data_IF_995283764348
#
_entry.id   IF_995283764348
#
_cell.length_a   1.000
_cell.length_b   1.000
_cell.length_c   1.000
_cell.angle_alpha   90.00
_cell.angle_beta   90.00
_cell.angle_gamma   90.00
#
_symmetry.space_group_name_H-M   'P 1'
#
loop_
_entity.id
_entity.type
_entity.pdbx_description
1 polymer ?
#
# COMPACT_ATOMS: atom_id res chain seq x y z
N UNK A 1 -21.38 -9.52 -2.05
CA UNK A 1 -22.45 -10.82 -1.78
C UNK A 1 -21.79 -12.08 -3.19
N UNK A 2 -21.56 -11.64 -4.42
CA UNK A 2 -21.31 -12.24 -5.48
C UNK A 2 -20.38 -13.21 -5.91
N UNK A 3 -19.46 -12.49 -4.84
CA UNK A 3 -17.94 -13.55 -4.60
C UNK A 3 -17.97 -14.35 -3.50
N UNK A 4 -18.60 -14.12 -2.88
CA UNK A 4 -19.05 -15.52 -1.97
C UNK A 4 -19.21 -16.32 -2.25
N UNK A 5 -20.31 -16.78 -3.22
CA UNK A 5 -21.00 -18.08 -3.34
C UNK A 5 -20.36 -18.49 -4.07
N UNK A 6 -19.44 -18.46 -5.19
CA UNK A 6 -18.39 -18.82 -6.46
C UNK A 6 -17.19 -19.26 -5.61
N UNK A 7 -16.74 -19.18 -4.79
CA UNK A 7 -15.52 -19.21 -4.18
C UNK A 7 -15.12 -19.84 -2.94
N UNK A 8 -15.95 -20.35 -2.29
CA UNK A 8 -16.30 -21.03 -1.35
C UNK A 8 -15.42 -22.18 -0.59
N UNK A 9 -14.20 -22.82 -1.77
CA UNK A 9 -13.02 -23.25 -1.75
C UNK A 9 -12.05 -22.67 -1.50
N UNK A 10 -11.50 -21.25 -1.96
CA UNK A 10 -10.17 -20.59 -2.03
C UNK A 10 -9.84 -20.03 -0.67
N UNK A 11 -8.66 -20.65 -0.64
CA UNK A 11 -7.63 -20.34 0.12
C UNK A 11 -6.89 -19.38 0.62
N UNK A 12 -7.07 -18.44 -0.81
CA UNK A 12 -6.25 -17.02 -0.92
C UNK A 12 -6.89 -16.51 -2.12
N UNK A 13 -6.68 -15.03 -1.34
CA UNK A 13 -7.46 -14.09 -2.90
C UNK A 13 -6.92 -12.77 -2.50
N UNK A 14 -7.00 -12.10 -3.65
CA UNK A 14 -6.56 -10.37 -3.45
C UNK A 14 -7.41 -9.69 -4.03
N UNK A 15 -7.20 -8.21 -3.06
CA UNK A 15 -8.47 -7.40 -3.53
C UNK A 15 -7.89 -6.04 -3.40
N UNK A 16 -8.61 -4.93 -3.59
CA UNK A 16 -7.80 -3.30 -3.84
C UNK A 16 -8.88 -2.20 -4.16
N UNK A 17 -9.40 -1.70 -3.26
CA UNK A 17 -10.13 -0.23 -3.53
C UNK A 17 -9.69 0.72 -4.39
N UNK A 18 -8.52 0.82 -4.97
CA UNK A 18 -7.49 1.81 -5.84
C UNK A 18 -8.07 3.51 -5.82
N UNK A 19 -7.18 3.64 -5.56
CA UNK A 19 -6.60 5.46 -5.35
C UNK A 19 -6.42 5.65 -6.45
N UNK A 20 -6.90 6.59 -7.88
CA UNK A 20 -6.23 6.53 -9.25
C UNK A 20 -5.45 7.51 -9.07
N UNK A 21 -4.17 7.17 -9.18
CA UNK A 21 -3.02 8.30 -9.70
C UNK A 21 -2.71 8.00 -10.83
N UNK A 22 -3.07 6.76 -11.98
CA UNK A 22 -2.62 6.96 -13.01
C UNK A 22 -4.25 6.58 -14.01
N UNK A 23 -4.09 6.94 -15.50
CA UNK A 23 -5.63 6.81 -15.96
C UNK A 23 -6.92 6.81 -15.33
N UNK A 24 -7.88 6.70 -16.36
CA UNK A 24 -9.41 7.27 -16.00
C UNK A 24 -9.73 6.29 -14.57
N UNK A 25 -11.07 6.84 -14.14
CA UNK A 25 -11.59 5.76 -13.35
C UNK A 25 -12.36 5.04 -14.02
N UNK A 26 -12.17 4.07 -14.40
CA UNK A 26 -13.16 2.69 -14.94
C UNK A 26 -12.30 1.25 -14.57
N UNK A 27 -13.50 0.37 -15.09
CA UNK A 27 -12.86 -0.76 -14.64
C UNK A 27 -11.90 -1.72 -14.98
N UNK A 28 -11.19 -1.42 -16.64
CA UNK A 28 -10.32 -1.54 -17.19
C UNK A 28 -8.56 -0.84 -16.62
N UNK A 29 -9.22 0.19 -15.40
CA UNK A 29 -8.23 0.72 -14.85
C UNK A 29 -8.21 0.22 -13.28
N UNK A 30 -9.14 -0.68 -13.26
CA UNK A 30 -9.11 -1.26 -11.73
C UNK A 30 -8.67 -2.13 -11.61
N UNK A 31 -7.94 -2.33 -9.94
CA UNK A 31 -7.38 -3.47 -9.55
C UNK A 31 -8.41 -4.96 -9.62
N UNK A 32 -7.50 -5.56 -9.76
CA UNK A 32 -6.36 -6.24 -9.69
C UNK A 32 -5.97 -6.36 -10.96
N UNK A 33 -4.97 -6.21 -11.57
CA UNK A 33 -4.52 -6.41 -13.31
C UNK A 33 -3.77 -7.76 -12.85
N UNK A 34 -3.98 -8.25 -14.55
CA UNK A 34 -3.85 -9.90 -15.25
C UNK A 34 -2.91 -9.24 -15.92
N UNK A 35 -1.77 -10.45 -16.08
CA UNK A 35 -0.44 -11.06 -17.20
C UNK A 35 -1.64 -11.49 -18.48
N UNK A 36 -1.46 -10.66 -19.58
CA UNK A 36 -1.51 -11.23 -21.12
C UNK A 36 -2.00 -12.74 -21.28
N UNK A 37 -1.09 -13.40 -20.90
CA UNK A 37 -0.65 -14.96 -19.94
C UNK A 37 -1.43 -15.50 -19.15
N UNK A 38 -2.67 -14.87 -18.37
CA UNK A 38 -3.17 -15.07 -17.41
C UNK A 38 -2.90 -15.96 -16.37
N UNK A 39 -1.21 -16.13 -16.37
CA UNK A 39 0.03 -16.71 -15.73
C UNK A 39 -0.35 -15.97 -14.04
N UNK A 40 -0.46 -14.77 -14.12
CA UNK A 40 -0.38 -13.04 -12.65
C UNK A 40 -1.26 -12.58 -12.80
N UNK A 41 -2.15 -12.14 -11.79
CA UNK A 41 -3.06 -11.45 -11.45
C UNK A 41 -2.15 -10.81 -9.73
N UNK A 42 -2.27 -9.50 -9.76
CA UNK A 42 -1.64 -8.29 -9.36
C UNK A 42 -2.37 -7.18 -8.45
N UNK A 43 -2.06 -6.78 -7.32
CA UNK A 43 -2.47 -5.84 -6.86
C UNK A 43 -1.39 -4.79 -6.60
N UNK A 44 -1.26 -3.28 -6.39
CA UNK A 44 -0.53 -2.67 -6.37
C UNK A 44 -0.67 -1.18 -5.62
N UNK A 45 -0.03 -0.90 -4.16
CA UNK A 45 0.18 0.40 -3.88
C UNK A 45 1.41 1.20 -3.83
N UNK A 46 1.48 2.26 -4.78
CA UNK A 46 2.56 3.21 -4.92
C UNK A 46 2.00 3.46 -6.38
N UNK A 47 3.70 3.87 -7.37
CA UNK A 47 3.68 4.81 -8.19
C UNK A 47 5.13 4.06 -8.78
N UNK A 48 5.08 3.49 -10.01
CA UNK A 48 5.97 3.53 -10.92
C UNK A 48 6.82 4.26 -12.09
N UNK A 49 7.45 4.97 -11.60
CA UNK A 49 7.84 6.64 -12.64
C UNK A 49 8.79 6.40 -13.61
N UNK A 50 9.39 4.88 -13.57
CA UNK A 50 9.70 4.47 -15.37
C UNK A 50 8.57 3.59 -16.12
N UNK A 51 7.13 3.79 -15.46
CA UNK A 51 6.58 2.70 -16.19
C UNK A 51 6.16 2.83 -17.88
N UNK A 52 6.59 4.09 -18.34
CA UNK A 52 6.60 4.29 -19.86
C UNK A 52 7.89 3.70 -20.72
N UNK A 53 8.68 3.53 -20.30
CA UNK A 53 9.88 3.00 -20.56
C UNK A 53 9.80 1.55 -20.58
N UNK A 54 9.49 1.20 -19.91
CA UNK A 54 9.15 -0.01 -19.27
C UNK A 54 8.06 -0.33 -20.16
N UNK A 55 6.95 -0.14 -20.33
CA UNK A 55 5.72 -0.02 -21.61
C UNK A 55 6.31 -0.41 -23.12
N UNK A 56 7.08 0.41 -23.34
CA UNK A 56 7.75 0.74 -24.62
C UNK A 56 8.72 -0.77 -24.72
N UNK A 57 9.72 -0.93 -23.70
CA UNK A 57 10.14 -1.82 -24.19
C UNK A 57 9.54 -3.67 -24.15
N UNK A 58 8.48 -3.50 -24.07
CA UNK A 58 7.37 -4.66 -23.22
C UNK A 58 6.30 -4.54 -24.69
N UNK A 59 5.83 -3.61 -25.13
CA UNK A 59 5.48 -3.28 -26.91
C UNK A 59 6.47 -4.23 -27.58
N UNK A 60 7.96 -3.80 -27.65
CA UNK A 60 8.59 -3.87 -28.65
C UNK A 60 9.06 -5.76 -28.07
N UNK A 61 8.41 -6.43 -27.53
CA UNK A 61 8.64 -7.69 -27.05
C UNK A 61 7.56 -8.41 -27.07
N UNK A 62 6.59 -7.76 -28.10
CA UNK A 62 5.12 -8.39 -28.52
C UNK A 62 4.02 -8.27 -27.23
N UNK A 63 4.02 -7.72 -25.88
CA UNK A 63 3.20 -7.76 -25.13
C UNK A 63 2.25 -6.70 -25.15
N UNK A 64 1.18 -6.77 -24.96
CA UNK A 64 -0.37 -5.81 -25.19
C UNK A 64 -0.66 -5.51 -24.05
N UNK A 65 -0.86 -4.25 -24.20
CA UNK A 65 -1.89 -3.41 -22.47
C UNK A 65 -3.25 -3.34 -23.11
N UNK A 66 -3.94 -3.63 -21.49
CA UNK A 66 -5.51 -3.25 -22.15
C UNK A 66 -5.68 -2.01 -20.87
N UNK A 67 -4.72 -1.39 -20.09
CA UNK A 67 -5.11 -0.27 -19.44
C UNK A 67 -3.85 0.61 -19.67
N UNK A 68 -4.07 1.82 -18.91
CA UNK A 68 -3.60 3.15 -18.62
C UNK A 68 -2.28 3.50 -17.25
N UNK A 69 -2.39 1.84 -16.62
CA UNK A 69 -2.03 1.83 -15.56
C UNK A 69 -0.82 1.89 -15.56
N UNK A 70 0.36 2.58 -14.53
CA UNK A 70 1.66 1.90 -14.04
C UNK A 70 1.62 0.54 -13.85
N UNK A 71 0.43 -0.43 -13.12
CA UNK A 71 0.08 -1.30 -12.26
C UNK A 71 -0.03 -2.35 -13.14
N UNK A 72 -0.26 -2.21 -14.74
CA UNK A 72 -0.30 -3.44 -15.58
C UNK A 72 1.22 -3.54 -16.16
N UNK A 73 1.85 -2.81 -16.12
CA UNK A 73 3.30 -2.78 -16.84
C UNK A 73 4.02 -3.97 -15.61
N UNK A 74 3.88 -3.24 -14.42
CA UNK A 74 4.21 -4.47 -13.66
C UNK A 74 4.33 -5.83 -13.65
N UNK A 75 2.91 -6.28 -13.65
CA UNK A 75 2.05 -7.66 -14.27
C UNK A 75 2.64 -7.90 -15.32
N UNK A 76 2.70 -7.43 -17.02
CA UNK A 76 3.32 -7.49 -17.81
C UNK A 76 5.19 -8.40 -17.79
N UNK A 77 5.78 -7.27 -16.96
CA UNK A 77 6.86 -7.50 -16.53
C UNK A 77 7.36 -8.54 -15.98
N UNK A 78 6.42 -9.02 -15.11
CA UNK A 78 6.57 -10.57 -14.46
C UNK A 78 6.56 -11.40 -15.22
N UNK A 79 5.57 -11.54 -15.97
CA UNK A 79 5.55 -12.81 -17.08
C UNK A 79 6.67 -12.58 -17.60
N UNK A 80 6.85 -11.40 -18.21
CA UNK A 80 8.10 -11.27 -19.36
C UNK A 80 9.25 -11.82 -18.91
N UNK A 81 10.14 -11.59 -17.65
CA UNK A 81 10.53 -12.51 -16.50
C UNK A 81 10.83 -13.81 -16.49
N UNK A 82 9.63 -14.14 -16.36
CA UNK A 82 9.10 -15.81 -15.93
C UNK A 82 9.37 -16.57 -17.22
N UNK A 83 9.14 -16.03 -18.24
CA UNK A 83 9.29 -16.61 -19.57
C UNK A 83 11.21 -16.99 -19.56
N UNK A 84 11.62 -16.20 -18.96
CA UNK A 84 13.03 -16.85 -18.84
C UNK A 84 13.68 -18.09 -17.44
N UNK A 85 13.22 -17.21 -16.00
CA UNK A 85 13.32 -17.70 -15.19
C UNK A 85 13.14 -19.25 -14.82
N UNK A 86 11.80 -18.93 -15.17
CA UNK A 86 10.53 -20.49 -14.52
C UNK A 86 10.67 -20.58 -13.24
N UNK A 87 10.98 -19.60 -12.81
CA UNK A 87 10.50 -19.47 -11.46
C UNK A 87 10.26 -18.06 -10.57
N UNK A 88 8.78 -17.79 -9.54
CA UNK A 88 8.17 -17.06 -9.43
C UNK A 88 9.28 -16.13 -8.85
N UNK A 89 9.50 -16.31 -7.93
CA UNK A 89 10.86 -15.37 -7.18
C UNK A 89 11.63 -14.87 -7.78
N UNK A 90 12.82 -15.79 -8.43
CA UNK A 90 13.62 -14.79 -9.30
C UNK A 90 12.67 -13.74 -10.30
N UNK A 91 11.75 -14.25 -11.00
CA UNK A 91 11.30 -13.63 -11.81
C UNK A 91 10.65 -12.15 -10.74
N UNK A 92 9.88 -12.36 -9.77
CA UNK A 92 9.94 -11.29 -9.06
C UNK A 92 10.77 -10.54 -8.82
N UNK A 93 12.17 -10.81 -8.04
CA UNK A 93 13.11 -10.24 -7.89
C UNK A 93 13.84 -9.51 -9.04
N UNK A 94 13.96 -10.29 -10.39
CA UNK A 94 14.12 -9.33 -11.85
C UNK A 94 13.13 -8.05 -11.95
N UNK A 95 12.18 -8.28 -11.88
CA UNK A 95 11.00 -7.46 -12.13
C UNK A 95 10.88 -5.92 -10.60
N UNK A 96 11.10 -5.93 -9.64
CA UNK A 96 11.35 -5.10 -8.56
C UNK A 96 12.44 -4.54 -9.03
N UNK A 97 14.08 -5.08 -9.51
CA UNK A 97 14.94 -4.43 -9.56
C UNK A 97 14.76 -3.72 -11.01
N UNK A 98 13.46 -3.82 -11.65
CA UNK A 98 13.99 -2.89 -12.87
C UNK A 98 12.98 -1.97 -12.51
N UNK A 99 12.43 -1.79 -11.41
CA UNK A 99 11.15 -0.84 -11.13
C UNK A 99 11.74 0.52 -10.31
N UNK A 100 11.47 1.85 -11.01
CA UNK A 100 11.77 2.90 -10.30
C UNK A 100 10.65 3.50 -9.38
N UNK A 101 10.59 3.99 -8.56
CA UNK A 101 9.75 4.13 -8.07
C UNK A 101 9.19 3.29 -6.40
N UNK A 102 7.74 3.41 -5.99
CA UNK A 102 7.35 2.91 -4.48
C UNK A 102 6.67 1.93 -5.13
N UNK A 103 6.35 1.03 -4.50
CA UNK A 103 5.50 -0.52 -4.04
C UNK A 103 5.11 -0.89 -3.28
N UNK A 104 4.00 -1.62 -3.23
CA UNK A 104 3.80 -2.77 -2.24
C UNK A 104 2.48 -3.94 -3.24
N UNK A 105 2.93 -5.10 -3.33
CA UNK A 105 2.78 -5.72 -4.75
C UNK A 105 2.28 -7.00 -3.35
N UNK A 106 1.18 -7.59 -3.95
CA UNK A 106 0.47 -8.91 -3.83
C UNK A 106 -0.06 -9.35 -4.93
N UNK A 107 0.78 -10.65 -5.24
CA UNK A 107 0.88 -11.50 -6.40
C UNK A 107 0.34 -12.91 -6.47
N UNK A 108 -0.66 -13.08 -7.02
CA UNK A 108 -0.91 -14.65 -7.55
C UNK A 108 -1.07 -15.09 -8.76
N UNK A 109 -0.09 -16.59 -8.27
CA UNK A 109 0.28 -17.19 -9.86
C UNK A 109 -0.91 -18.22 -10.03
N UNK A 110 -1.17 -18.59 -11.06
CA UNK A 110 -3.03 -19.23 -11.26
C UNK A 110 -2.20 -20.95 -11.12
N UNK A 111 -0.79 -21.31 -11.18
CA UNK A 111 -0.18 -22.69 -11.39
C UNK A 111 -0.20 -22.75 -9.79
N UNK A 112 0.04 -22.06 -8.80
CA UNK A 112 0.40 -22.15 -7.18
C UNK A 112 -1.02 -21.09 -6.52
N UNK A 113 -2.17 -21.79 -6.86
CA UNK A 113 -3.01 -21.04 -6.01
C UNK A 113 -3.78 -21.13 -4.69
N UNK A 114 -2.65 -21.96 -4.51
CA UNK A 114 -2.56 -21.94 -2.91
C UNK A 114 -1.27 -20.80 -2.22
N UNK A 115 -0.53 -20.23 -2.88
CA UNK A 115 0.26 -18.55 -2.69
C UNK A 115 0.16 -17.50 -2.90
N UNK A 116 0.60 -16.92 -2.04
CA UNK A 116 0.73 -15.46 -2.26
C UNK A 116 2.18 -14.96 -2.17
N UNK A 117 1.98 -14.04 -3.33
CA UNK A 117 3.90 -13.36 -2.86
C UNK A 117 3.51 -11.72 -3.23
N UNK A 118 3.73 -11.61 -2.02
CA UNK A 118 4.32 -10.27 -1.24
C UNK A 118 5.28 -9.22 -1.45
N UNK A 119 5.75 -8.11 -2.11
CA UNK A 119 6.95 -7.46 -1.57
C UNK A 119 6.59 -6.06 -1.91
N UNK A 120 7.89 -4.79 -1.37
CA UNK A 120 7.47 -3.77 -1.01
C UNK A 120 8.51 -2.75 -1.37
N UNK A 121 8.57 -1.63 -1.69
CA UNK A 121 9.72 -0.73 -1.63
C UNK A 121 8.83 1.00 -1.28
N UNK A 122 8.98 1.38 -0.42
CA UNK A 122 8.52 2.51 0.03
C UNK A 122 7.32 2.82 0.69
N UNK A 123 5.83 1.91 -0.31
CA UNK A 123 4.83 1.86 0.11
C UNK A 123 4.67 0.86 1.15
N UNK A 124 3.68 0.70 2.36
CA UNK A 124 3.92 0.16 3.29
C UNK A 124 3.42 -1.34 2.94
N UNK A 125 3.49 -2.49 3.67
CA UNK A 125 2.84 -3.82 3.91
C UNK A 125 2.99 -4.19 4.61
N UNK A 126 2.13 -4.78 5.42
CA UNK A 126 2.04 -5.67 7.04
C UNK A 126 1.34 -6.91 6.48
N UNK A 127 1.70 -7.52 7.20
CA UNK A 127 1.68 -8.74 7.23
C UNK A 127 0.94 -9.39 8.16
N UNK A 128 -0.25 -9.43 9.16
CA UNK A 128 -0.85 -10.20 9.99
C UNK A 128 -0.89 -11.85 10.32
N UNK A 129 -0.39 -12.01 11.43
CA UNK A 129 -0.24 -13.25 11.42
C UNK A 129 -1.32 -14.22 12.42
N UNK A 130 -2.14 -14.99 12.30
CA UNK A 130 -2.67 -16.07 13.17
C UNK A 130 -2.96 -17.17 12.99
N UNK A 131 -3.29 -17.79 13.68
CA UNK A 131 -2.95 -19.53 14.05
C UNK A 131 -3.71 -20.34 12.15
N UNK A 132 -4.73 -19.81 12.17
CA UNK A 132 -5.14 -20.50 10.58
C UNK A 132 -5.21 -19.28 9.69
N UNK A 133 -4.67 -18.18 9.74
CA UNK A 133 -5.14 -17.62 8.41
C UNK A 133 -3.81 -16.30 8.56
N UNK A 134 -2.87 -15.73 7.54
CA UNK A 134 -2.56 -14.53 7.25
C UNK A 134 -3.61 -13.77 5.79
N UNK A 135 -2.90 -12.43 6.64
CA UNK A 135 -3.14 -11.19 6.10
C UNK A 135 -2.39 -10.10 5.23
N UNK A 136 -2.40 -9.65 4.41
CA UNK A 136 -1.40 -8.79 3.75
C UNK A 136 -2.49 -7.55 3.47
N UNK A 137 -1.38 -6.50 4.34
CA UNK A 137 -2.45 -5.24 4.17
C UNK A 137 -1.70 -3.88 4.16
N UNK A 138 -2.22 -2.81 3.48
CA UNK A 138 -0.98 -1.44 3.86
C UNK A 138 -1.32 -0.81 4.89
N UNK A 139 -2.35 -1.10 5.78
CA UNK A 139 -2.31 -0.23 7.10
C UNK A 139 -2.41 -0.87 8.05
N UNK A 140 -2.72 -1.25 9.29
CA UNK A 140 -3.29 -1.86 10.67
C UNK A 140 -5.05 -1.92 10.56
N UNK A 141 -5.49 -0.78 10.18
CA UNK A 141 -7.03 -0.51 10.20
C UNK A 141 -7.60 -2.08 9.16
N UNK A 142 -6.84 -2.07 8.29
CA UNK A 142 -7.50 -3.49 7.30
C UNK A 142 -7.32 -4.62 8.00
N UNK A 143 -6.74 -5.03 9.06
CA UNK A 143 -6.71 -6.36 10.15
C UNK A 143 -8.46 -6.49 10.55
N UNK A 144 -8.73 -5.29 10.67
CA UNK A 144 -10.54 -5.44 11.25
C UNK A 144 -10.58 -6.23 12.75
N UNK A 145 -9.76 -5.85 13.62
CA UNK A 145 -9.66 -6.38 14.79
C UNK A 145 -9.70 -8.18 14.96
N UNK A 146 -9.03 -8.70 13.35
CA UNK A 146 -8.95 -10.41 13.36
C UNK A 146 -7.74 -10.96 13.70
N UNK A 147 -6.72 -10.20 13.72
CA UNK A 147 -5.09 -10.55 13.67
C UNK A 147 -4.84 -9.35 15.83
N UNK A 148 -4.03 -10.18 16.26
CA UNK A 148 -3.17 -9.82 17.46
C UNK A 148 -2.05 -9.51 16.99
N UNK A 149 -0.89 -9.85 15.94
CA UNK A 149 0.18 -9.27 15.88
C UNK A 149 0.49 -9.58 14.12
N UNK A 150 1.54 -8.58 13.97
CA UNK A 150 1.70 -8.43 12.31
C UNK A 150 3.48 -7.98 12.33
N UNK A 151 3.91 -8.12 11.25
CA UNK A 151 5.11 -7.78 10.85
C UNK A 151 4.92 -6.78 9.95
N UNK A 152 6.04 -5.81 9.48
CA UNK A 152 6.35 -4.89 8.54
C UNK A 152 7.20 -5.49 7.66
N UNK A 153 6.95 -5.31 6.57
CA UNK A 153 7.98 -5.91 5.28
C UNK A 153 9.12 -4.80 5.48
N UNK A 154 10.02 -5.23 4.90
CA UNK A 154 11.06 -4.71 4.82
C UNK A 154 11.27 -4.27 3.36
N UNK A 155 11.82 -3.33 3.01
CA UNK A 155 12.04 -2.91 1.57
C UNK A 155 12.93 -3.84 0.88
N UNK A 156 12.48 -4.56 -0.61
CA UNK A 156 13.09 -5.73 -1.15
C UNK A 156 12.55 -7.13 -0.78
N UNK A 157 12.52 -7.00 0.25
CA UNK A 157 12.14 -8.66 1.42
C UNK A 157 10.97 -9.29 -0.27
N UNK A 158 10.77 -10.55 -0.43
CA UNK A 158 10.23 -11.26 -1.13
C UNK A 158 9.32 -12.00 -0.12
N UNK A 159 8.39 -12.27 0.34
CA UNK A 159 7.47 -13.10 1.56
C UNK A 159 6.63 -13.27 0.79
N UNK A 160 6.76 -15.22 0.71
CA UNK A 160 5.60 -15.63 0.16
C UNK A 160 4.69 -16.13 1.75
N UNK A 161 3.34 -16.49 1.33
CA UNK A 161 2.49 -16.62 2.21
C UNK A 161 1.77 -17.98 1.71
N UNK A 162 1.66 -19.15 2.17
CA UNK A 162 1.26 -20.41 1.48
C UNK A 162 0.52 -21.00 2.51
N UNK A 163 -0.29 -21.79 2.22
CA UNK A 163 -1.46 -22.63 2.42
C UNK A 163 -0.80 -24.22 1.68
N UNK A 164 -0.51 -25.13 3.31
CA UNK A 164 -0.32 -26.10 2.65
C UNK A 164 -1.60 -27.31 3.26
N UNK A 165 -2.34 -27.56 2.04
CA UNK A 165 -3.34 -28.53 2.29
C UNK A 165 -3.30 -29.68 2.94
N UNK A 166 -2.01 -30.55 3.03
CA UNK A 166 -1.75 -31.77 3.72
C UNK A 166 -0.83 -31.67 5.02
N UNK A 167 -0.64 -30.36 5.21
CA UNK A 167 -0.50 -30.16 6.44
C UNK A 167 -1.80 -29.41 7.44
N UNK A 168 -2.34 -28.90 6.76
CA UNK A 168 -3.79 -28.30 7.58
C UNK A 168 -2.99 -26.67 8.28
N UNK A 169 -2.18 -26.54 7.68
CA UNK A 169 -1.32 -25.19 8.14
C UNK A 169 -0.99 -24.11 7.31
N UNK A 170 -0.86 -22.90 7.80
CA UNK A 170 -0.11 -21.92 7.11
C UNK A 170 1.42 -21.51 7.59
N UNK A 171 2.30 -21.23 6.14
CA UNK A 171 3.53 -21.18 6.28
C UNK A 171 3.79 -19.36 5.32
N UNK A 172 4.89 -19.08 6.12
CA UNK A 172 5.45 -17.46 5.39
C UNK A 172 6.76 -17.50 5.62
N UNK A 173 7.08 -17.50 4.01
CA UNK A 173 8.84 -17.80 4.00
C UNK A 173 9.11 -16.14 3.48
N UNK A 174 10.84 -15.76 4.28
CA UNK A 174 11.13 -14.07 4.05
C UNK A 174 12.36 -14.80 3.80
N UNK A 175 13.33 -13.38 3.38
CA UNK A 175 14.66 -13.45 3.00
C UNK A 175 15.02 -13.33 4.32
N UNK A 176 14.35 -12.01 5.01
CA UNK A 176 14.81 -11.43 6.31
C UNK A 176 14.05 -12.25 7.38
N UNK A 177 14.39 -12.24 8.76
CA UNK A 177 14.29 -12.23 9.95
C UNK A 177 12.97 -10.47 10.68
N UNK A 178 12.01 -11.07 11.28
CA UNK A 178 11.12 -10.33 11.63
C UNK A 178 10.72 -10.05 13.16
N UNK A 179 10.87 -9.15 13.73
CA UNK A 179 10.07 -9.30 14.93
C UNK A 179 8.27 -8.98 14.69
N UNK A 180 7.90 -9.61 15.51
CA UNK A 180 6.06 -9.31 15.31
C UNK A 180 6.01 -7.90 16.61
N UNK A 181 5.35 -6.99 15.51
CA UNK A 181 4.11 -6.22 16.92
C UNK A 181 2.90 -6.55 16.95
N UNK A 182 2.45 -5.69 17.72
CA UNK A 182 0.83 -6.36 18.73
C UNK A 182 0.27 -4.85 17.60
N UNK A 183 -1.29 -6.09 17.29
CA UNK A 183 -1.87 -4.86 16.56
C UNK A 183 -2.56 -4.12 17.44
N UNK A 184 -2.88 -2.33 17.50
CA UNK A 184 -3.11 -1.78 18.46
C UNK A 184 -4.57 -1.70 17.71
N UNK A 185 -5.05 -2.53 18.81
CA UNK A 185 -6.58 -2.25 19.00
C UNK A 185 -7.22 -1.17 19.00
N UNK A 186 -7.88 -0.73 17.78
CA UNK A 186 -8.48 0.47 17.48
C UNK A 186 -9.50 0.67 18.55
N UNK A 187 -9.91 0.84 19.34
CA UNK A 187 -11.01 1.15 19.78
C UNK A 187 -11.79 2.26 19.36
N UNK A 188 -11.50 3.05 18.52
CA UNK A 188 -12.57 3.79 17.61
C UNK A 188 -13.59 2.56 17.01
N UNK A 189 -14.99 3.04 17.11
CA UNK A 189 -15.67 1.84 16.77
C UNK A 189 -15.81 1.99 14.46
N UNK A 190 -15.78 0.73 14.36
CA UNK A 190 -15.89 0.59 12.54
C UNK A 190 -17.21 1.18 11.82
N UNK A 191 -18.14 2.34 12.85
CA UNK A 191 -19.22 2.69 12.36
C UNK A 191 -18.52 4.32 12.66
N UNK A 192 -19.54 5.55 11.74
CA UNK A 192 -19.57 6.37 12.44
C UNK A 192 -20.39 7.31 13.88
N UNK A 193 -20.76 5.80 14.18
CA UNK A 193 -22.12 6.69 15.06
C UNK A 193 -21.39 7.47 16.19
N UNK A 194 -22.17 8.14 16.82
CA UNK A 194 -23.25 8.49 16.92
C UNK A 194 -23.44 9.35 15.28
N UNK A 195 -22.94 9.90 14.53
CA UNK A 195 -22.71 10.81 13.27
C UNK A 195 -23.13 9.86 12.26
N UNK A 196 -24.47 10.19 11.21
CA UNK A 196 -24.54 9.49 9.55
C UNK A 196 -23.03 9.49 8.99
N UNK A 197 -22.07 10.14 8.76
CA UNK A 197 -21.24 9.71 8.07
C UNK A 197 -20.13 10.24 8.48
N UNK A 198 -18.71 9.16 8.33
CA UNK A 198 -17.50 9.30 8.70
C UNK A 198 -16.71 10.83 8.78
N UNK A 199 -17.32 11.72 7.51
CA UNK A 199 -16.72 12.90 7.06
C UNK A 199 -17.62 13.76 8.46
N UNK A 200 -18.71 14.06 8.63
CA UNK A 200 -19.21 14.26 9.96
C UNK A 200 -18.75 14.47 11.23
N UNK A 201 -18.15 12.66 11.25
CA UNK A 201 -17.59 12.64 12.39
C UNK A 201 -16.48 13.09 12.88
N UNK A 202 -15.71 13.27 11.73
CA UNK A 202 -14.60 14.24 11.40
C UNK A 202 -14.34 15.51 11.83
N UNK A 203 -15.52 16.04 11.06
CA UNK A 203 -15.66 17.59 11.13
C UNK A 203 -15.62 18.18 12.87
N UNK A 204 -16.21 16.94 13.78
CA UNK A 204 -16.64 16.68 14.91
C UNK A 204 -15.92 16.91 15.89
N UNK A 205 -14.65 16.10 15.18
CA UNK A 205 -13.22 16.05 16.38
C UNK A 205 -12.05 16.74 15.84
N UNK A 206 -12.11 17.52 14.70
CA UNK A 206 -11.14 18.55 14.42
C UNK A 206 -11.18 18.75 15.97
N UNK A 207 -11.82 19.38 16.74
CA UNK A 207 -11.16 20.33 18.33
C UNK A 207 -9.85 19.00 18.71
N UNK A 208 -10.59 17.87 19.07
CA UNK A 208 -9.18 17.09 19.41
C UNK A 208 -8.46 16.66 19.11
N UNK A 209 -8.57 16.84 17.74
CA UNK A 209 -7.46 16.16 16.30
C UNK A 209 -6.03 17.07 16.33
N UNK A 210 -6.86 18.55 16.18
CA UNK A 210 -5.95 19.53 16.12
C UNK A 210 -4.94 19.84 17.20
N UNK A 211 -5.54 19.74 18.29
CA UNK A 211 -5.05 19.67 19.51
C UNK A 211 -4.17 18.65 19.97
N UNK A 212 -4.45 17.86 19.41
CA UNK A 212 -3.41 16.45 19.53
C UNK A 212 -2.76 16.88 18.77
N UNK A 213 -2.22 17.15 17.18
CA UNK A 213 -1.55 17.88 16.23
C UNK A 213 -0.32 18.85 16.75
N UNK A 214 -0.93 19.71 17.75
CA UNK A 214 -0.07 20.52 18.43
C UNK A 214 0.83 19.68 19.75
N UNK A 215 0.46 18.35 20.13
CA UNK A 215 1.16 17.84 21.04
C UNK A 215 0.19 18.64 22.17
N UNK A 216 -0.71 18.36 22.65
CA UNK A 216 -1.77 19.10 23.79
C UNK A 216 -1.36 20.66 24.28
N UNK A 217 -0.63 21.30 22.88
CA UNK A 217 0.00 22.02 23.79
C UNK A 217 1.31 22.32 23.56
N UNK A 218 1.85 21.30 23.99
CA UNK A 218 3.44 20.72 24.26
C UNK A 218 4.92 21.44 23.32
N UNK A 219 3.73 21.49 22.10
CA UNK A 219 4.56 22.30 20.73
C UNK A 219 4.80 23.99 20.39
N UNK A 220 3.62 24.84 21.16
CA UNK A 220 3.66 25.81 21.80
C UNK A 220 4.89 26.02 22.86
N UNK A 221 5.81 26.73 22.74
CA UNK A 221 6.66 27.34 23.19
C UNK A 221 6.21 28.44 23.79
N UNK A 222 6.26 29.30 23.19
CA UNK A 222 5.34 30.79 23.75
C UNK A 222 4.36 31.01 22.15
N UNK A 223 3.58 32.51 22.39
CA UNK A 223 3.08 32.88 21.57
C UNK A 223 3.81 33.52 19.72
N UNK A 224 5.16 33.31 20.15
CA UNK A 224 6.15 32.96 18.82
C UNK A 224 7.27 32.29 18.54
N UNK A 225 6.77 31.16 19.08
CA UNK A 225 7.94 29.66 19.09
C UNK A 225 7.31 28.19 19.48
N UNK A 226 7.68 27.78 18.03
CA UNK A 226 7.44 26.66 18.17
C UNK A 226 8.19 25.59 18.23
N UNK A 227 7.89 24.19 18.87
CA UNK A 227 9.20 22.87 18.88
C UNK A 227 8.65 22.07 17.59
N UNK A 228 9.22 22.17 17.10
CA UNK A 228 9.54 20.94 15.76
C UNK A 228 10.53 20.09 16.11
N UNK A 229 10.46 18.75 16.90
CA UNK A 229 11.06 17.96 17.12
C UNK A 229 12.33 17.67 16.52
N UNK A 230 11.52 17.19 14.74
CA UNK A 230 12.59 16.68 13.78
C UNK A 230 13.06 17.71 12.92
N UNK A 231 13.00 19.06 13.12
CA UNK A 231 13.58 19.90 12.39
C UNK A 231 14.67 21.01 13.38
N UNK A 232 14.88 21.02 14.54
CA UNK A 232 15.31 21.75 15.79
C UNK A 232 17.00 22.00 15.45
N UNK A 233 17.41 20.63 14.31
CA UNK A 233 18.88 21.00 14.03
C UNK A 233 19.05 22.09 12.85
N UNK A 234 17.80 22.22 12.20
CA UNK A 234 17.50 22.94 10.50
C UNK A 234 17.22 24.41 11.54
N UNK A 235 16.98 25.07 12.27
CA UNK A 235 16.64 26.17 12.94
C UNK A 235 16.71 27.70 12.00
N UNK A 236 18.29 27.82 12.06
CA UNK A 236 18.78 28.66 11.40
C UNK A 236 18.34 28.72 9.54
N UNK A 237 18.47 27.45 9.20
CA UNK A 237 17.99 27.54 7.84
C UNK A 237 16.64 27.78 8.12
N UNK A 238 15.67 27.17 8.33
CA UNK A 238 14.11 27.55 8.47
C UNK A 238 13.64 29.34 8.55
N UNK A 239 14.67 29.65 9.48
CA UNK A 239 14.24 30.87 9.80
C UNK A 239 14.66 31.77 8.58
N UNK A 240 15.71 31.60 7.42
CA UNK A 240 16.11 32.29 6.32
C UNK A 240 15.50 31.81 4.99
N UNK A 241 14.54 31.16 5.55
CA UNK A 241 13.43 30.59 4.61
C UNK A 241 12.51 32.17 4.09
N UNK A 242 12.49 32.45 2.25
CA UNK A 242 11.94 33.24 1.86
C UNK A 242 10.93 32.93 1.13
N UNK A 243 10.36 31.62 1.05
CA UNK A 243 9.22 30.87 -0.28
C UNK A 243 9.28 29.55 0.40
N UNK A 244 7.64 29.11 0.83
CA UNK A 244 7.28 27.89 1.45
C UNK A 244 6.09 27.42 -0.04
N UNK A 245 6.34 26.14 0.09
CA UNK A 245 5.71 25.62 -0.77
C UNK A 245 5.37 24.70 -0.34
N UNK A 246 3.32 24.59 -0.37
CA UNK A 246 2.91 23.41 0.40
C UNK A 246 2.06 22.47 -0.51
N UNK A 247 2.71 21.73 -0.47
CA UNK A 247 1.92 20.48 -1.53
C UNK A 247 0.80 19.40 -0.40
N UNK A 248 -0.32 19.32 -1.64
CA UNK A 248 -1.14 18.52 -0.84
C UNK A 248 -2.48 18.26 -2.47
N UNK A 249 -3.15 17.14 -1.29
CA UNK A 249 -4.97 17.09 -1.87
C UNK A 249 -5.68 16.79 -1.22
N UNK A 250 -6.61 16.67 -1.72
CA UNK A 250 -8.11 17.06 -1.19
C UNK A 250 -8.35 17.98 0.01
N UNK A 251 -8.75 17.54 1.21
CA UNK A 251 -8.56 18.58 2.73
C UNK A 251 -7.51 18.76 2.82
N UNK A 252 -6.24 18.42 2.67
CA UNK A 252 -5.10 19.03 2.57
C UNK A 252 -4.39 19.79 1.89
N UNK A 253 -5.10 20.30 0.50
CA UNK A 253 -4.98 20.87 -0.26
C UNK A 253 -5.64 22.46 -0.17
N UNK A 254 -6.70 22.13 0.64
CA UNK A 254 -7.52 22.87 1.12
C UNK A 254 -7.18 23.79 2.18
N UNK A 255 -6.61 22.86 3.57
CA UNK A 255 -6.28 23.33 4.43
C UNK A 255 -4.89 24.20 3.93
N UNK A 256 -4.15 24.17 2.55
CA UNK A 256 -2.70 24.86 2.43
C UNK A 256 -3.30 25.88 1.40
N UNK A 257 -4.63 25.91 0.86
CA UNK A 257 -4.82 27.35 0.22
C UNK A 257 -5.49 28.17 1.11
N UNK A 258 -6.04 27.67 2.59
CA UNK A 258 -6.51 29.15 3.28
C UNK A 258 -5.68 29.98 4.06
N UNK A 259 -4.18 29.00 4.03
CA UNK A 259 -2.98 29.39 4.49
C UNK A 259 -2.64 30.88 4.00
N UNK A 260 -2.68 30.67 2.36
CA UNK A 260 -2.15 31.93 1.26
C UNK A 260 -2.52 33.56 1.52
N UNK A 261 -3.84 33.12 2.45
CA UNK A 261 -4.76 34.84 3.20
C UNK A 261 -4.34 35.19 4.53
N UNK A 262 -3.47 34.30 4.80
CA UNK A 262 -2.77 34.68 6.06
C UNK A 262 -1.28 34.70 6.56
N UNK A 263 -0.85 35.24 5.42
CA UNK A 263 1.08 35.42 4.72
C UNK A 263 0.59 36.50 4.04
#
# INVERSE_FOLDING_TARGET
TFILENYSSSYCGIGHTRWATHGEKNDTNSHPHQSADKLFTLVHNGIIENYQELKNFLLNKGYTFSSETDSEVIVQLLSYYFTQTRDVNESLKKTTQSLNGTWGLAVLYTKQPNRLYCTRKGSPLLVGIEKNKLMVTSEQSGFCNSFSQYIVLNNHDICVLQYKENENKIFMETTDTYNTKDVLQNKDPLDPAPYKYWMLREIHEQKDSSFRAIGLGGRILSPHSVKLGGLEHKTNELLELNNLILLGCGTSYHAGNDRNAMF
#
